data_IF_703476048796
#
_entry.id   IF_703476048796
#
_cell.length_a   1.000
_cell.length_b   1.000
_cell.length_c   1.000
_cell.angle_alpha   90.00
_cell.angle_beta   90.00
_cell.angle_gamma   90.00
#
_symmetry.space_group_name_H-M   'P 1'
#
loop_
_entity.id
_entity.type
_entity.pdbx_description
1 polymer ?
#
# COMPACT_ATOMS: atom_id res chain seq x y z
N UNK A 1 -38.10 -43.41 18.97
CA UNK A 1 -37.72 -42.71 20.05
C UNK A 1 -36.75 -43.47 20.90
N UNK A 2 -36.90 -44.85 20.68
CA UNK A 2 -35.69 -45.80 21.57
C UNK A 2 -34.48 -45.68 21.07
N UNK A 3 -34.49 -45.41 19.49
CA UNK A 3 -32.98 -45.61 19.12
C UNK A 3 -32.20 -43.79 18.71
N UNK A 4 -33.00 -43.35 19.15
CA UNK A 4 -32.40 -41.61 19.21
C UNK A 4 -31.74 -41.35 20.51
N UNK A 5 -32.59 -42.00 21.69
CA UNK A 5 -32.00 -42.01 22.58
C UNK A 5 -30.63 -42.79 23.26
N UNK A 6 -30.42 -43.58 22.32
CA UNK A 6 -29.06 -44.84 21.77
C UNK A 6 -27.69 -43.97 21.63
N UNK A 7 -28.18 -43.22 20.31
CA UNK A 7 -27.06 -42.47 19.54
C UNK A 7 -26.91 -41.25 20.66
N UNK A 8 -27.75 -40.55 21.26
CA UNK A 8 -26.96 -39.41 22.08
C UNK A 8 -26.65 -39.78 23.44
N UNK A 9 -26.72 -41.04 23.73
CA UNK A 9 -25.65 -42.20 25.00
C UNK A 9 -24.55 -42.13 23.90
N UNK A 10 -24.20 -42.81 23.13
CA UNK A 10 -22.90 -43.39 22.62
C UNK A 10 -22.28 -41.91 22.23
N UNK A 11 -23.12 -40.44 21.89
CA UNK A 11 -22.02 -39.47 21.80
C UNK A 11 -21.82 -38.40 22.69
N UNK A 12 -22.42 -38.72 24.26
CA UNK A 12 -21.94 -38.25 25.07
C UNK A 12 -20.99 -39.41 26.16
N UNK A 13 -20.60 -40.29 25.78
CA UNK A 13 -19.76 -41.60 26.32
C UNK A 13 -18.74 -41.31 25.37
N UNK A 14 -18.67 -40.80 24.57
CA UNK A 14 -17.53 -40.59 23.04
C UNK A 14 -16.98 -39.35 23.82
N UNK A 15 -17.59 -38.01 24.41
CA UNK A 15 -17.23 -37.24 24.86
C UNK A 15 -16.64 -37.38 26.22
N UNK A 16 -17.06 -38.22 27.26
CA UNK A 16 -17.03 -38.38 28.70
C UNK A 16 -15.99 -39.67 28.48
N UNK A 17 -15.17 -40.29 27.83
CA UNK A 17 -14.21 -40.79 27.63
C UNK A 17 -12.41 -40.39 26.96
N UNK A 18 -12.57 -39.47 27.19
CA UNK A 18 -11.09 -38.30 26.66
C UNK A 18 -11.30 -37.48 27.05
N UNK A 19 -11.91 -37.25 28.95
CA UNK A 19 -11.49 -36.26 29.79
C UNK A 19 -9.88 -37.06 30.86
N UNK A 20 -9.02 -37.60 29.83
CA UNK A 20 -8.13 -37.37 30.08
C UNK A 20 -7.83 -35.88 30.55
N UNK A 21 -7.61 -35.49 31.87
CA UNK A 21 -7.30 -33.69 32.24
C UNK A 21 -5.62 -33.67 31.71
N UNK A 22 -6.12 -33.29 30.30
CA UNK A 22 -5.12 -32.72 29.84
C UNK A 22 -4.65 -31.55 30.92
N UNK A 23 -3.31 -31.21 31.14
CA UNK A 23 -3.39 -29.73 31.70
C UNK A 23 -3.70 -28.68 30.34
N UNK A 24 -4.58 -27.65 31.07
CA UNK A 24 -4.75 -26.86 29.64
C UNK A 24 -3.46 -25.91 30.04
N UNK A 25 -2.33 -26.99 29.07
CA UNK A 25 -1.30 -25.55 28.47
C UNK A 25 -2.28 -24.60 28.38
N UNK A 26 -1.95 -23.27 28.40
CA UNK A 26 -2.10 -21.81 28.01
C UNK A 26 -0.65 -22.13 26.59
N UNK A 27 -1.02 -22.75 25.79
CA UNK A 27 -0.76 -23.28 24.49
C UNK A 27 -1.01 -21.97 23.88
N UNK A 28 -0.15 -21.26 23.45
CA UNK A 28 -0.23 -20.26 22.53
C UNK A 28 -1.04 -18.95 23.36
N UNK A 29 -0.91 -18.86 24.62
CA UNK A 29 -0.97 -17.34 24.86
C UNK A 29 0.22 -16.57 24.75
N UNK A 30 0.28 -15.24 24.38
CA UNK A 30 1.22 -14.52 23.78
C UNK A 30 1.31 -13.19 25.21
N UNK A 31 0.16 -13.78 25.92
CA UNK A 31 -0.65 -12.81 26.91
C UNK A 31 -0.42 -10.94 26.38
N UNK A 32 -0.67 -10.39 26.97
CA UNK A 32 -1.36 -9.03 26.61
C UNK A 32 -0.08 -8.30 25.57
N UNK A 33 -0.58 -7.34 24.91
CA UNK A 33 0.49 -6.26 24.13
C UNK A 33 0.42 -5.34 24.77
N UNK A 34 0.94 -5.11 26.50
CA UNK A 34 1.20 -4.07 27.19
C UNK A 34 2.48 -3.42 27.24
N UNK A 35 3.29 -4.42 27.28
CA UNK A 35 5.09 -3.48 26.82
C UNK A 35 4.98 -2.81 25.63
N UNK A 36 6.11 -1.81 26.26
CA UNK A 36 6.40 -0.62 25.19
C UNK A 36 7.56 0.06 25.15
N UNK A 37 8.18 -0.35 23.55
CA UNK A 37 8.98 -0.05 23.10
C UNK A 37 9.58 1.64 23.28
N UNK A 38 10.42 2.07 24.16
CA UNK A 38 10.92 3.15 25.13
C UNK A 38 11.13 4.35 23.92
N UNK A 39 11.79 3.70 22.87
CA UNK A 39 11.89 4.67 21.57
C UNK A 39 10.85 5.23 20.76
N UNK A 40 9.89 4.50 20.36
CA UNK A 40 8.83 5.01 19.57
C UNK A 40 7.11 4.62 19.95
N UNK A 41 7.14 4.07 21.57
CA UNK A 41 6.16 3.81 21.86
C UNK A 41 5.20 2.65 21.88
N UNK A 42 5.74 1.96 20.76
CA UNK A 42 5.25 0.57 20.16
C UNK A 42 5.14 -0.68 20.93
N UNK A 43 3.33 -1.05 20.77
CA UNK A 43 3.18 -1.88 22.02
C UNK A 43 3.96 -3.35 21.46
N UNK A 44 4.14 -4.12 22.53
CA UNK A 44 4.41 -5.29 22.03
C UNK A 44 3.96 -6.63 22.77
N UNK A 45 4.20 -8.09 23.05
CA UNK A 45 3.89 -9.32 23.11
C UNK A 45 5.26 -8.88 24.71
N UNK A 46 5.02 -9.89 25.83
CA UNK A 46 6.92 -10.09 26.28
C UNK A 46 7.45 -10.67 25.23
N UNK A 47 7.29 -11.98 24.67
CA UNK A 47 7.66 -12.63 24.22
C UNK A 47 8.74 -11.89 22.39
N UNK A 48 8.41 -10.72 22.50
CA UNK A 48 8.96 -10.20 20.89
C UNK A 48 10.24 -9.56 21.73
N UNK A 49 10.74 -9.39 22.17
CA UNK A 49 12.06 -8.80 22.95
C UNK A 49 13.25 -9.40 22.15
N UNK A 50 14.15 -8.56 21.83
CA UNK A 50 15.60 -9.17 21.31
C UNK A 50 15.93 -9.60 22.88
N UNK A 51 17.20 -10.61 22.62
CA UNK A 51 18.46 -11.50 23.71
C UNK A 51 18.96 -10.37 24.20
N UNK A 52 19.06 -8.96 24.09
CA UNK A 52 18.51 -7.74 25.18
C UNK A 52 17.78 -7.41 26.15
N UNK A 53 16.82 -8.08 25.89
CA UNK A 53 15.12 -7.28 26.39
C UNK A 53 14.79 -6.10 25.78
N UNK A 54 15.14 -5.57 24.70
CA UNK A 54 14.72 -4.42 23.77
C UNK A 54 13.68 -4.72 22.82
N UNK A 55 13.09 -3.94 22.68
CA UNK A 55 11.80 -3.92 21.75
C UNK A 55 12.01 -2.98 20.64
N UNK A 56 12.44 -3.45 19.58
CA UNK A 56 12.86 -3.05 18.28
C UNK A 56 12.62 -3.01 16.83
N UNK A 57 11.68 -3.55 16.57
CA UNK A 57 11.07 -4.23 15.18
C UNK A 57 9.28 -2.69 14.86
N UNK A 58 9.56 -2.02 16.01
CA UNK A 58 8.78 -1.35 15.48
C UNK A 58 9.39 0.61 15.18
N UNK A 59 10.30 0.52 15.06
CA UNK A 59 11.07 1.99 14.89
C UNK A 59 12.91 1.27 14.37
N UNK A 60 13.04 -0.12 14.22
CA UNK A 60 14.34 -0.37 13.98
C UNK A 60 14.86 0.55 14.79
N UNK A 61 14.95 0.06 16.04
CA UNK A 61 16.08 0.73 17.21
C UNK A 61 16.18 2.29 17.16
N UNK A 62 14.94 3.21 16.69
CA UNK A 62 14.87 4.62 16.67
C UNK A 62 15.15 4.96 15.36
N UNK A 63 15.94 4.31 14.28
CA UNK A 63 16.29 4.50 13.12
C UNK A 63 15.31 5.34 12.29
N UNK A 64 13.48 4.70 12.49
CA UNK A 64 12.74 5.81 11.95
C UNK A 64 12.03 6.61 12.55
N UNK A 65 12.25 7.80 11.64
CA UNK A 65 11.29 9.05 12.32
C UNK A 65 10.48 9.37 11.77
N UNK A 66 9.32 9.18 11.91
CA UNK A 66 8.15 10.47 10.77
C UNK A 66 8.12 11.54 11.39
N UNK A 67 7.83 12.64 10.04
CA UNK A 67 7.40 13.96 10.61
C UNK A 67 5.72 13.61 11.04
N UNK A 68 6.03 14.54 12.07
CA UNK A 68 4.58 14.74 12.90
C UNK A 68 3.42 15.63 11.80
N UNK A 69 2.38 14.79 11.66
CA UNK A 69 1.41 15.64 11.16
C UNK A 69 0.10 15.64 11.72
N UNK A 70 -0.86 16.94 11.81
CA UNK A 70 -1.94 16.75 12.37
C UNK A 70 -2.92 15.91 11.88
N UNK A 71 -3.21 14.66 11.93
CA UNK A 71 -4.64 14.50 11.32
C UNK A 71 -6.06 15.24 11.67
N UNK A 72 -7.05 15.54 10.01
CA UNK A 72 -8.10 16.64 10.37
C UNK A 72 -8.52 16.30 11.09
N UNK A 73 -9.07 16.77 12.35
CA UNK A 73 -9.85 16.34 13.81
C UNK A 73 -11.39 15.66 13.42
N UNK A 74 -12.13 16.45 11.90
CA UNK A 74 -12.84 16.07 11.21
C UNK A 74 -13.45 14.75 10.36
N UNK A 75 -12.07 14.77 10.18
CA UNK A 75 -12.01 13.43 9.81
C UNK A 75 -11.41 12.04 10.77
N UNK A 76 -11.24 12.37 11.67
CA UNK A 76 -10.71 11.25 12.92
C UNK A 76 -12.32 10.64 13.12
N UNK A 77 -13.27 11.71 14.05
CA UNK A 77 -14.26 11.49 14.20
C UNK A 77 -15.32 10.38 13.15
N UNK A 78 -15.21 10.44 11.87
CA UNK A 78 -15.37 9.88 10.73
C UNK A 78 -14.99 8.11 11.07
N UNK A 79 -13.66 8.34 11.32
CA UNK A 79 -12.72 6.73 11.69
C UNK A 79 -13.46 5.97 12.57
N UNK A 80 -13.92 6.79 13.68
CA UNK A 80 -14.12 6.41 15.20
C UNK A 80 -15.11 5.03 15.19
N UNK A 81 -16.48 5.35 14.34
CA UNK A 81 -17.56 4.12 14.29
C UNK A 81 -18.58 4.29 15.26
N UNK A 82 -18.51 5.13 15.79
CA UNK A 82 -19.65 5.61 16.97
C UNK A 82 -20.87 6.04 17.02
N UNK A 83 -20.97 6.66 15.57
CA UNK A 83 -22.34 7.28 15.35
C UNK A 83 -22.52 6.73 13.49
N UNK A 84 -23.95 6.64 13.26
CA UNK A 84 -24.41 6.20 12.05
C UNK A 84 -23.56 6.58 10.83
N UNK A 85 -23.41 7.54 10.61
CA UNK A 85 -22.79 8.21 9.66
C UNK A 85 -21.06 7.76 9.55
N UNK A 86 -20.54 7.64 10.53
CA UNK A 86 -19.15 6.73 10.84
C UNK A 86 -19.11 5.46 10.17
N UNK A 87 -20.17 4.99 10.27
CA UNK A 87 -20.49 3.20 10.10
C UNK A 87 -20.62 3.07 9.22
N UNK A 88 -21.34 3.92 8.17
CA UNK A 88 -21.90 3.97 6.79
C UNK A 88 -20.44 4.32 6.25
N UNK A 89 -19.77 5.60 6.39
CA UNK A 89 -18.33 5.96 6.31
C UNK A 89 -17.41 4.70 6.28
N UNK A 90 -17.17 4.14 7.13
CA UNK A 90 -16.22 2.63 7.13
C UNK A 90 -16.46 1.32 6.66
N UNK A 91 -18.09 1.67 5.96
CA UNK A 91 -18.27 0.37 5.22
C UNK A 91 -18.07 0.54 3.78
N UNK A 92 -18.01 1.84 3.32
CA UNK A 92 -17.62 2.55 2.08
C UNK A 92 -16.64 3.24 1.92
N UNK A 93 -15.69 2.86 2.79
CA UNK A 93 -14.36 3.65 2.99
C UNK A 93 -13.80 4.16 1.64
N UNK A 94 -13.67 2.65 0.90
CA UNK A 94 -12.55 2.16 -0.09
C UNK A 94 -13.23 3.01 -1.89
N UNK A 95 -14.77 3.06 -1.25
CA UNK A 95 -15.18 4.03 -2.59
C UNK A 95 -15.28 5.53 -2.53
N UNK A 96 -15.14 5.79 -1.32
CA UNK A 96 -14.73 7.36 -0.43
C UNK A 96 -13.08 7.48 -1.09
N UNK A 97 -12.18 6.60 -0.76
CA UNK A 97 -10.80 6.61 -0.97
C UNK A 97 -10.89 6.99 -2.45
N UNK A 98 -11.17 5.88 -3.14
CA UNK A 98 -11.09 5.93 -4.36
C UNK A 98 -11.55 7.04 -5.44
N UNK A 99 -12.17 7.64 -4.96
CA UNK A 99 -13.07 8.86 -5.39
C UNK A 99 -12.53 9.99 -5.50
N UNK A 100 -11.43 10.36 -4.06
CA UNK A 100 -10.60 11.27 -3.87
C UNK A 100 -9.45 11.10 -3.88
N UNK A 101 -8.83 9.78 -4.29
CA UNK A 101 -7.20 9.79 -5.00
C UNK A 101 -6.74 10.25 -6.03
N UNK A 102 -5.37 10.64 -6.04
CA UNK A 102 -4.59 11.20 -6.75
C UNK A 102 -4.43 10.55 -8.17
N UNK A 103 -4.03 9.21 -7.41
CA UNK A 103 -3.55 8.15 -8.24
C UNK A 103 -4.39 6.67 -8.30
N UNK A 104 -4.67 5.98 -8.77
CA UNK A 104 -5.71 5.07 -9.32
C UNK A 104 -4.33 3.97 -8.65
N UNK A 105 -4.58 2.93 -7.87
CA UNK A 105 -4.27 1.63 -7.71
C UNK A 105 -5.10 0.66 -8.47
N UNK A 106 -4.81 -0.03 -10.10
CA UNK A 106 -5.06 -1.17 -10.47
C UNK A 106 -4.38 -2.54 -10.19
N UNK A 107 -5.05 -3.53 -9.83
CA UNK A 107 -5.05 -4.51 -9.36
C UNK A 107 -6.03 -5.53 -10.08
N UNK A 108 -5.71 -6.88 -10.18
CA UNK A 108 -7.00 -8.34 -10.43
C UNK A 108 -7.42 -8.63 -9.09
N UNK A 109 -8.17 -8.15 -8.42
CA UNK A 109 -9.01 -7.68 -7.51
C UNK A 109 -9.53 -9.35 -7.36
N UNK A 110 -9.46 -10.64 -6.58
CA UNK A 110 -10.12 -11.63 -6.66
C UNK A 110 -10.93 -12.32 -5.53
N UNK A 111 -12.58 -12.25 -5.45
CA UNK A 111 -13.54 -12.24 -4.58
C UNK A 111 -12.88 -13.41 -3.93
N UNK A 112 -12.97 -13.71 -2.13
CA UNK A 112 -12.71 -15.08 -2.09
C UNK A 112 -13.89 -15.85 -2.51
N UNK A 113 -13.27 -17.29 -2.64
CA UNK A 113 -14.45 -18.64 -2.69
C UNK A 113 -14.50 -19.25 -1.85
N UNK A 114 -15.84 -19.19 -1.34
CA UNK A 114 -17.11 -19.49 -0.47
C UNK A 114 -17.21 -19.02 1.06
N UNK A 115 -17.56 -19.79 1.76
CA UNK A 115 -18.25 -19.00 2.90
C UNK A 115 -17.11 -18.44 3.99
N UNK A 116 -16.05 -18.04 3.68
CA UNK A 116 -15.39 -17.83 4.76
C UNK A 116 -15.10 -16.03 5.06
N UNK A 117 -14.71 -16.12 6.15
CA UNK A 117 -14.57 -14.47 6.62
C UNK A 117 -13.82 -13.39 5.29
N UNK A 118 -14.24 -12.49 4.90
CA UNK A 118 -13.97 -11.67 3.93
C UNK A 118 -12.29 -10.97 3.70
N UNK A 119 -11.41 -11.85 2.72
CA UNK A 119 -10.21 -11.18 2.51
C UNK A 119 -9.80 -10.23 1.39
N UNK A 120 -9.09 -9.67 1.21
CA UNK A 120 -8.74 -8.65 0.19
C UNK A 120 -7.51 -9.89 -0.45
N UNK A 121 -7.16 -9.81 -1.74
CA UNK A 121 -7.23 -10.41 -2.48
C UNK A 121 -6.91 -10.14 -3.98
N UNK A 122 -5.54 -9.90 -4.16
CA UNK A 122 -5.18 -9.47 -5.25
C UNK A 122 -4.63 -10.68 -6.28
N UNK A 123 -4.53 -10.93 -7.87
CA UNK A 123 -4.03 -11.54 -8.68
C UNK A 123 -2.71 -10.71 -9.29
N UNK A 124 -2.04 -11.31 -10.25
CA UNK A 124 -1.07 -10.66 -10.67
C UNK A 124 -0.26 -9.22 -10.13
N UNK A 125 0.06 -8.29 -10.83
CA UNK A 125 0.62 -7.31 -10.49
C UNK A 125 0.16 -6.15 -10.39
N UNK A 126 0.02 -5.25 -9.08
CA UNK A 126 -0.39 -3.97 -8.67
C UNK A 126 0.36 -3.10 -9.48
N UNK A 127 -0.37 -1.95 -10.47
CA UNK A 127 0.23 -0.58 -10.74
C UNK A 127 -0.35 0.62 -10.02
N UNK A 128 0.38 1.58 -10.50
CA UNK A 128 -0.03 3.02 -9.41
C UNK A 128 -0.30 3.80 -10.60
N UNK A 129 -1.60 4.66 -11.22
CA UNK A 129 -1.51 5.29 -12.18
C UNK A 129 -2.26 6.81 -11.92
N UNK A 130 -1.41 7.85 -12.28
CA UNK A 130 -1.69 9.01 -12.29
C UNK A 130 -2.60 9.47 -13.57
N UNK A 131 -4.02 10.23 -13.12
CA UNK A 131 -4.50 10.61 -14.64
C UNK A 131 -3.99 12.04 -15.29
N UNK A 132 -4.12 12.31 -16.72
CA UNK A 132 -3.54 13.81 -17.15
C UNK A 132 -4.52 14.90 -16.35
N UNK A 133 -3.97 16.21 -16.88
CA UNK A 133 -4.91 17.05 -15.81
C UNK A 133 -6.07 17.42 -16.34
N UNK A 134 -6.39 17.36 -17.55
CA UNK A 134 -7.70 17.33 -18.81
C UNK A 134 -8.10 15.89 -18.89
N UNK A 135 -9.66 15.51 -18.75
CA UNK A 135 -10.49 14.68 -19.26
C UNK A 135 -9.90 14.35 -21.14
N UNK A 136 -10.63 13.06 -21.57
CA UNK A 136 -10.04 13.33 -22.97
C UNK A 136 -11.67 14.06 -23.45
N UNK A 137 -12.65 13.52 -23.06
CA UNK A 137 -14.12 14.27 -23.15
C UNK A 137 -14.79 15.22 -22.29
N UNK A 138 -15.49 16.60 -22.33
CA UNK A 138 -15.67 16.95 -21.64
C UNK A 138 -16.94 16.34 -20.25
N UNK A 139 -16.68 16.32 -19.14
CA UNK A 139 -17.50 15.55 -18.35
C UNK A 139 -16.85 14.35 -17.71
N UNK A 140 -15.77 13.69 -18.69
CA UNK A 140 -15.19 12.44 -17.98
C UNK A 140 -14.14 12.85 -17.07
N UNK A 141 -14.06 13.71 -16.31
CA UNK A 141 -13.12 14.18 -15.13
C UNK A 141 -12.85 12.92 -13.70
N UNK A 142 -11.56 12.79 -14.20
CA UNK A 142 -11.43 10.87 -13.39
C UNK A 142 -9.95 11.52 -11.94
N UNK A 143 -10.50 11.09 -10.82
CA UNK A 143 -9.64 10.94 -9.70
C UNK A 143 -8.95 12.49 -9.78
N UNK A 144 -7.40 12.89 -9.77
CA UNK A 144 -6.96 14.57 -9.71
C UNK A 144 -7.69 15.10 -10.36
N UNK A 145 -8.13 15.03 -11.57
CA UNK A 145 -8.91 16.46 -12.26
C UNK A 145 -9.58 16.83 -11.48
N UNK A 146 -10.77 16.40 -10.64
CA UNK A 146 -11.81 16.64 -9.69
C UNK A 146 -11.30 18.28 -8.99
N UNK A 147 -10.06 17.99 -8.63
CA UNK A 147 -9.41 18.92 -7.80
C UNK A 147 -9.40 20.16 -8.46
N UNK A 148 -9.51 19.94 -9.51
CA UNK A 148 -9.52 21.78 -10.56
C UNK A 148 -11.00 22.11 -10.43
N UNK A 149 -12.41 21.24 -10.32
CA UNK A 149 -13.35 21.91 -10.55
C UNK A 149 -13.84 22.20 -9.04
N UNK A 150 -14.83 23.18 -8.85
CA UNK A 150 -15.19 23.68 -7.59
C UNK A 150 -15.75 22.32 -6.46
N UNK A 151 -15.80 22.52 -5.38
CA UNK A 151 -16.08 21.26 -4.28
C UNK A 151 -17.69 20.80 -4.74
N UNK A 152 -18.36 21.74 -5.13
CA UNK A 152 -20.17 21.04 -5.21
C UNK A 152 -20.12 20.25 -6.74
N UNK A 153 -19.46 21.08 -8.23
CA UNK A 153 -19.31 20.14 -8.81
C UNK A 153 -18.43 18.84 -8.96
N UNK A 154 -17.19 18.76 -8.31
CA UNK A 154 -16.49 17.91 -8.17
C UNK A 154 -17.67 16.52 -7.40
N UNK A 155 -18.16 16.74 -6.33
CA UNK A 155 -19.03 15.68 -5.84
C UNK A 155 -19.81 15.74 -6.90
N UNK A 156 -20.70 16.29 -7.16
CA UNK A 156 -21.97 15.63 -8.26
C UNK A 156 -20.97 14.57 -9.25
N UNK A 157 -19.87 14.87 -10.04
CA UNK A 157 -19.31 14.21 -10.95
C UNK A 157 -19.08 12.91 -10.22
N UNK A 158 -18.56 13.04 -8.79
CA UNK A 158 -17.88 11.38 -7.97
C UNK A 158 -19.12 11.10 -7.87
N UNK A 159 -19.87 11.36 -7.50
CA UNK A 159 -21.87 10.81 -7.17
C UNK A 159 -22.40 10.27 -8.19
N UNK A 160 -22.10 11.09 -9.62
CA UNK A 160 -22.51 10.10 -10.98
C UNK A 160 -22.04 8.82 -11.41
N UNK A 161 -20.68 8.63 -10.76
CA UNK A 161 -20.48 7.46 -11.16
C UNK A 161 -21.20 5.76 -10.48
N UNK A 162 -21.12 4.83 -10.88
CA UNK A 162 -21.53 3.92 -10.19
C UNK A 162 -21.22 3.17 -9.01
N UNK A 163 -19.78 3.02 -8.91
CA UNK A 163 -18.91 2.95 -7.93
C UNK A 163 -19.19 3.29 -6.27
N UNK A 164 -19.64 5.00 -6.88
CA UNK A 164 -20.01 5.63 -5.80
C UNK A 164 -21.66 5.61 -5.16
N UNK A 165 -22.45 4.91 -6.02
CA UNK A 165 -23.82 4.96 -5.82
C UNK A 165 -24.50 4.75 -4.12
N UNK A 166 -23.70 4.18 -3.51
CA UNK A 166 -23.97 3.80 -2.23
C UNK A 166 -23.23 4.54 -0.96
N UNK A 167 -22.60 6.09 -1.77
CA UNK A 167 -22.09 7.20 -0.51
C UNK A 167 -23.01 8.03 -0.65
N UNK A 168 -22.29 8.58 0.22
CA UNK A 168 -22.93 10.09 1.00
C UNK A 168 -22.84 10.83 0.84
N UNK A 169 -23.13 11.72 -0.57
CA UNK A 169 -23.14 13.21 -1.11
C UNK A 169 -22.53 14.40 0.34
N UNK A 170 -22.95 14.11 1.05
CA UNK A 170 -22.98 15.57 1.99
C UNK A 170 -21.64 14.85 2.23
N UNK A 171 -21.68 13.76 3.26
CA UNK A 171 -19.98 13.20 3.32
C UNK A 171 -18.95 13.72 2.07
N UNK A 172 -19.17 12.91 1.31
CA UNK A 172 -18.01 13.34 -0.13
C UNK A 172 -17.63 14.47 0.35
N UNK A 173 -18.77 15.64 -0.33
CA UNK A 173 -18.65 16.82 -0.16
C UNK A 173 -17.49 17.62 0.89
N UNK A 174 -18.12 17.02 2.04
CA UNK A 174 -17.48 17.77 3.34
C UNK A 174 -15.55 16.82 3.51
N UNK A 175 -15.36 15.76 3.04
CA UNK A 175 -14.03 15.08 3.03
C UNK A 175 -13.69 15.75 1.59
N UNK A 176 -13.92 16.69 0.45
CA UNK A 176 -13.37 16.93 -0.73
C UNK A 176 -12.92 18.48 -0.16
N UNK A 177 -13.64 19.00 0.86
CA UNK A 177 -13.39 20.07 1.08
C UNK A 177 -12.08 20.16 2.19
N UNK A 178 -12.22 19.51 3.01
CA UNK A 178 -11.10 19.13 4.33
C UNK A 178 -9.73 19.00 3.32
N UNK A 179 -9.64 17.90 1.95
CA UNK A 179 -8.72 17.44 1.32
C UNK A 179 -8.06 19.04 0.71
N UNK A 180 -9.05 19.59 0.57
CA UNK A 180 -8.93 20.99 -0.66
C UNK A 180 -8.22 21.75 0.07
N UNK A 181 -8.44 21.76 1.43
CA UNK A 181 -7.86 22.64 2.60
C UNK A 181 -6.22 22.39 2.85
N UNK A 182 -6.10 20.97 2.86
CA UNK A 182 -5.00 20.18 3.66
C UNK A 182 -3.86 19.63 2.90
N UNK A 183 -4.51 19.00 1.77
CA UNK A 183 -3.76 18.48 0.82
C UNK A 183 -2.87 19.22 -0.09
N UNK A 184 -1.35 18.72 -0.29
CA UNK A 184 -0.59 19.91 -0.93
C UNK A 184 -1.45 19.03 -2.33
N UNK A 185 -1.32 18.05 -2.72
CA UNK A 185 -1.28 17.50 -3.89
C UNK A 185 -2.85 18.36 -4.73
N UNK A 186 -3.71 18.55 -4.02
CA UNK A 186 -4.95 18.88 -4.14
C UNK A 186 -4.29 20.51 -4.26
N UNK A 187 -3.99 21.55 -3.83
CA UNK A 187 -3.34 22.84 -4.07
C UNK A 187 -2.11 22.82 -5.26
N UNK A 188 -1.39 21.78 -5.48
CA UNK A 188 -0.32 21.12 -6.74
C UNK A 188 -1.54 21.35 -8.10
N UNK A 189 -2.32 20.84 -7.99
CA UNK A 189 -3.46 20.47 -9.06
C UNK A 189 -4.05 21.96 -9.55
N UNK A 190 -4.59 22.56 -8.09
CA UNK A 190 -5.18 23.97 -8.65
C UNK A 190 -4.32 24.92 -9.07
N UNK A 191 -3.45 25.03 -8.67
CA UNK A 191 -2.29 25.94 -9.15
C UNK A 191 -2.42 25.93 -10.35
N UNK A 192 -2.19 24.46 -10.95
CA UNK A 192 -1.29 24.48 -12.62
C UNK A 192 -2.49 24.66 -13.73
N UNK A 193 -3.59 24.66 -12.85
CA UNK A 193 -4.86 24.71 -13.80
C UNK A 193 -4.95 26.67 -13.70
N UNK A 194 -4.83 27.01 -12.44
CA UNK A 194 -4.53 28.47 -12.76
C UNK A 194 -3.63 29.38 -13.69
N UNK A 195 -2.60 28.63 -13.66
CA UNK A 195 -1.30 29.12 -14.31
C UNK A 195 -1.73 28.72 -15.81
N UNK A 196 -2.25 27.43 -16.20
CA UNK A 196 -2.64 27.06 -17.88
C UNK A 196 -3.66 28.48 -18.15
N UNK A 197 -4.85 28.64 -17.07
CA UNK A 197 -5.80 29.69 -17.55
C UNK A 197 -5.13 31.36 -17.84
N UNK A 198 -3.94 30.95 -17.05
CA UNK A 198 -3.38 32.63 -17.33
C UNK A 198 -3.02 32.61 -18.30
N UNK A 199 -1.96 31.63 -18.58
CA UNK A 199 -1.17 31.46 -19.90
C UNK A 199 -2.22 31.69 -21.09
N UNK A 200 -3.23 30.81 -21.04
CA UNK A 200 -4.12 30.76 -22.08
C UNK A 200 -4.95 32.07 -22.86
N UNK A 201 -4.90 32.98 -21.55
CA UNK A 201 -5.49 34.10 -21.88
C UNK A 201 -4.30 35.46 -22.13
N UNK A 202 -3.36 35.24 -21.89
CA UNK A 202 -2.18 36.17 -22.47
C UNK A 202 -1.47 35.92 -23.88
N UNK A 203 -1.16 34.33 -23.77
CA UNK A 203 -0.06 34.39 -24.54
C UNK A 203 -0.92 33.07 -25.86
N UNK A 204 -1.99 32.80 -25.52
CA UNK A 204 -2.75 31.79 -26.51
C UNK A 204 -2.80 30.52 -26.39
N UNK A 205 -3.19 29.31 -26.89
CA UNK A 205 -3.29 27.69 -27.19
C UNK A 205 -1.85 27.05 -27.19
N UNK A 206 -1.20 27.68 -27.82
CA UNK A 206 0.25 26.87 -28.07
C UNK A 206 1.16 27.07 -26.72
N UNK A 207 0.95 28.40 -26.03
CA UNK A 207 1.56 28.31 -24.84
C UNK A 207 1.36 28.06 -23.99
N UNK A 208 -0.24 27.81 -23.89
CA UNK A 208 -0.50 26.96 -22.61
C UNK A 208 0.04 25.16 -22.61
N UNK A 209 -0.16 24.45 -24.07
CA UNK A 209 0.60 23.20 -23.93
C UNK A 209 1.63 23.15 -23.69
N UNK A 210 2.64 24.12 -23.51
CA UNK A 210 4.20 24.21 -22.42
C UNK A 210 4.09 24.27 -21.44
N UNK A 211 3.02 24.79 -20.32
CA UNK A 211 2.86 24.48 -19.02
C UNK A 211 2.98 22.83 -18.77
N UNK A 212 3.98 22.81 -17.46
CA UNK A 212 4.03 21.18 -16.85
C UNK A 212 4.17 21.79 -15.49
N UNK A 213 3.51 20.44 -15.12
CA UNK A 213 3.38 20.31 -13.43
C UNK A 213 4.22 18.91 -12.98
N UNK A 214 5.37 18.84 -12.31
CA UNK A 214 5.97 17.80 -12.06
C UNK A 214 5.62 17.90 -10.54
N UNK A 215 5.56 16.84 -9.92
CA UNK A 215 5.65 16.39 -7.98
C UNK A 215 7.40 15.38 -8.33
N UNK A 216 7.95 16.55 -7.49
CA UNK A 216 9.31 16.30 -6.76
C UNK A 216 9.33 15.33 -5.35
N UNK A 217 10.17 14.23 -5.41
CA UNK A 217 10.38 14.20 -3.82
C UNK A 217 11.17 14.52 -2.93
N UNK A 218 11.95 15.55 -3.69
CA UNK A 218 12.73 16.59 -3.21
C UNK A 218 11.56 17.77 -2.98
N UNK A 219 11.07 18.29 -1.61
CA UNK A 219 10.67 19.14 -1.46
C UNK A 219 11.76 19.55 -0.55
N UNK A 220 12.37 20.29 -0.72
CA UNK A 220 13.26 21.06 -0.92
C UNK A 220 13.09 21.99 0.21
N UNK A 221 14.14 21.91 1.13
CA UNK A 221 14.72 22.52 2.71
C UNK A 221 14.55 24.05 1.94
N UNK A 222 14.24 25.18 2.50
CA UNK A 222 13.37 26.43 1.74
C UNK A 222 14.58 27.44 1.18
N UNK A 223 15.96 26.48 2.25
CA UNK A 223 17.26 26.97 2.30
C UNK A 223 18.01 27.28 1.00
N UNK A 224 17.97 26.32 0.00
CA UNK A 224 19.12 25.77 -0.96
C UNK A 224 19.20 26.06 -2.72
N UNK A 225 17.55 26.63 -2.84
CA UNK A 225 18.25 27.41 -4.48
C UNK A 225 17.88 29.17 -4.65
N UNK A 226 18.97 29.50 -4.34
CA UNK A 226 19.17 31.56 -4.66
C UNK A 226 20.08 30.90 -6.45
N UNK A 227 19.35 31.05 -6.80
CA UNK A 227 19.60 31.49 -8.35
C UNK A 227 19.07 30.38 -9.49
N UNK A 228 18.16 30.66 -9.95
CA UNK A 228 17.75 30.86 -11.37
C UNK A 228 16.18 31.36 -11.60
N UNK A 229 16.20 32.02 -12.48
CA UNK A 229 15.27 32.73 -12.99
C UNK A 229 14.09 32.14 -13.94
N UNK A 230 13.06 31.79 -13.32
CA UNK A 230 11.39 31.91 -13.43
C UNK A 230 10.70 31.27 -12.14
N UNK A 231 9.77 32.56 -11.58
CA UNK A 231 9.56 32.19 -10.24
C UNK A 231 8.35 31.40 -10.44
N UNK A 232 8.59 30.31 -9.78
CA UNK A 232 7.60 29.21 -9.71
C UNK A 232 6.57 29.44 -8.65
N UNK A 233 5.63 29.25 -8.90
CA UNK A 233 4.23 29.54 -7.93
C UNK A 233 4.65 28.62 -7.32
N UNK A 234 4.88 28.51 -5.90
CA UNK A 234 6.02 27.98 -4.76
C UNK A 234 4.60 26.53 -4.25
N UNK A 235 4.09 25.66 -4.26
CA UNK A 235 3.82 24.30 -3.65
C UNK A 235 5.28 23.70 -3.15
N UNK A 236 5.32 23.52 -1.95
CA UNK A 236 6.37 22.70 -1.76
C UNK A 236 6.67 21.06 -2.13
N UNK A 237 5.68 20.88 -3.26
CA UNK A 237 5.44 19.19 -3.27
C UNK A 237 5.17 19.51 -4.98
N UNK A 238 5.02 20.41 -5.21
CA UNK A 238 5.14 20.28 -7.02
C UNK A 238 5.13 21.54 -7.59
N UNK A 239 6.31 21.32 -8.52
CA UNK A 239 6.71 22.71 -9.16
C UNK A 239 5.54 22.68 -10.55
N UNK A 240 5.12 24.24 -11.06
CA UNK A 240 4.37 24.15 -11.97
C UNK A 240 5.06 25.26 -12.77
N UNK A 241 5.64 24.88 -14.25
CA UNK A 241 6.58 26.25 -14.73
C UNK A 241 6.09 25.84 -16.25
N UNK A 242 6.63 27.32 -17.09
CA UNK A 242 6.30 26.55 -19.23
C UNK A 242 7.79 26.54 -19.46
N UNK A 243 7.63 25.52 -20.10
CA UNK A 243 9.44 25.11 -21.22
C UNK A 243 8.52 24.96 -22.05
N UNK A 244 9.79 25.33 -23.30
CA UNK A 244 9.67 25.18 -24.59
C UNK A 244 10.25 23.95 -25.22
N UNK A 245 10.71 23.05 -24.13
CA UNK A 245 11.44 21.82 -24.38
C UNK A 245 10.69 20.85 -23.88
N UNK A 246 9.92 21.04 -22.79
CA UNK A 246 9.06 20.11 -22.26
C UNK A 246 10.06 18.93 -21.60
N UNK A 247 11.36 19.54 -21.17
CA UNK A 247 12.67 18.62 -20.72
C UNK A 247 12.16 19.15 -19.24
N UNK A 248 12.43 17.69 -18.50
CA UNK A 248 12.26 18.14 -16.55
C UNK A 248 13.61 18.42 -16.38
N UNK A 249 14.11 19.82 -15.73
CA UNK A 249 15.03 19.59 -14.67
C UNK A 249 15.10 18.45 -14.13
N UNK A 250 16.79 17.67 -13.63
CA UNK A 250 17.27 16.94 -13.70
C UNK A 250 16.69 16.62 -12.12
N UNK A 251 16.28 14.82 -12.21
CA UNK A 251 15.69 14.58 -10.40
C UNK A 251 14.35 15.11 -10.74
N UNK A 252 13.38 14.53 -10.94
CA UNK A 252 12.12 14.85 -10.94
C UNK A 252 11.02 12.91 -11.46
N UNK A 253 10.87 12.62 -10.24
CA UNK A 253 9.76 11.13 -9.98
C UNK A 253 8.51 11.49 -10.91
N UNK A 254 7.78 12.32 -10.97
CA UNK A 254 6.31 12.27 -11.49
C UNK A 254 6.32 13.37 -12.00
N UNK A 255 5.64 13.49 -13.38
CA UNK A 255 5.26 14.40 -14.60
C UNK A 255 3.62 13.95 -14.57
N UNK A 256 3.00 14.66 -14.55
CA UNK A 256 1.34 14.97 -14.57
C UNK A 256 1.21 15.53 -16.10
N UNK A 257 1.53 15.80 -16.86
CA UNK A 257 1.25 16.88 -17.74
C UNK A 257 2.66 17.08 -18.94
N UNK A 258 3.40 17.07 -20.14
CA UNK A 258 2.10 17.49 -21.31
C UNK A 258 1.09 16.51 -21.61
N UNK A 259 0.27 16.96 -22.26
CA UNK A 259 -0.96 16.66 -22.99
C UNK A 259 -0.41 14.93 -24.00
N UNK A 260 0.70 14.88 -24.70
CA UNK A 260 0.67 14.15 -25.11
C UNK A 260 1.28 12.78 -24.68
N UNK A 261 1.13 12.36 -23.26
CA UNK A 261 2.35 10.86 -23.22
C UNK A 261 1.03 10.26 -22.47
N UNK A 262 0.97 8.83 -22.57
CA UNK A 262 0.41 7.62 -21.96
C UNK A 262 0.35 8.22 -20.02
N UNK A 263 -0.37 7.71 -19.74
CA UNK A 263 -1.00 7.03 -18.79
C UNK A 263 0.64 7.30 -17.56
N UNK A 264 0.82 8.24 -16.77
CA UNK A 264 2.21 8.26 -15.66
C UNK A 264 2.34 7.14 -14.73
N UNK A 265 2.51 5.78 -14.89
CA UNK A 265 2.72 4.77 -13.87
C UNK A 265 4.02 5.69 -12.73
N UNK A 266 3.11 5.67 -11.73
CA UNK A 266 3.76 6.38 -10.59
C UNK A 266 5.12 5.06 -10.09
N UNK A 267 6.16 4.81 -9.96
CA UNK A 267 7.01 3.85 -9.22
C UNK A 267 6.36 3.18 -8.14
N UNK A 268 6.44 2.11 -7.46
CA UNK A 268 6.07 1.62 -6.39
C UNK A 268 7.43 2.27 -5.45
N UNK A 269 8.40 2.68 -5.73
CA UNK A 269 9.39 3.07 -4.63
C UNK A 269 9.18 4.64 -4.59
N UNK A 270 8.52 5.25 -5.02
CA UNK A 270 8.04 6.84 -4.67
C UNK A 270 7.50 7.38 -3.71
N UNK A 271 7.92 7.83 -2.70
CA UNK A 271 7.34 8.25 -1.48
C UNK A 271 5.65 9.52 -1.72
N UNK A 272 5.72 9.78 -2.81
CA UNK A 272 4.53 9.77 -3.16
C UNK A 272 2.72 8.98 -3.79
N UNK A 273 3.34 7.75 -4.09
CA UNK A 273 2.71 7.12 -4.11
C UNK A 273 1.87 6.50 -3.40
N UNK A 274 1.78 6.50 -2.35
CA UNK A 274 1.28 6.07 -0.50
C UNK A 274 -0.05 7.00 -0.45
N UNK A 275 0.28 8.44 -0.27
CA UNK A 275 -0.43 9.88 0.15
C UNK A 275 -1.30 9.76 -1.30
N UNK A 276 -0.70 9.85 -2.54
CA UNK A 276 -1.77 10.12 -3.57
C UNK A 276 -2.58 8.58 -3.78
N UNK A 277 -2.69 7.21 -3.06
CA UNK A 277 -3.53 6.68 -3.23
C UNK A 277 -4.13 6.38 -2.35
N UNK A 278 -3.85 7.12 -1.09
CA UNK A 278 -4.65 6.59 0.10
C UNK A 278 -5.27 7.69 0.66
N UNK A 279 -5.30 8.56 0.17
CA UNK A 279 -6.05 9.83 0.25
C UNK A 279 -6.13 10.38 2.10
N UNK A 280 -7.05 9.42 2.18
CA UNK A 280 -7.96 9.00 3.61
C UNK A 280 -6.74 9.16 4.97
N UNK A 281 -5.93 8.02 4.23
CA UNK A 281 -4.59 8.02 5.51
C UNK A 281 -3.74 9.26 5.50
N UNK A 282 -3.01 9.93 4.49
CA UNK A 282 -2.81 10.66 4.48
C UNK A 282 -3.19 11.96 3.74
N UNK A 283 -4.08 12.71 4.39
CA UNK A 283 -4.58 13.70 3.89
C UNK A 283 -3.79 14.90 3.84
N UNK A 284 -3.03 15.04 4.69
CA UNK A 284 -1.89 16.39 4.34
C UNK A 284 -0.63 15.33 3.68
N UNK A 285 -0.78 14.94 2.78
CA UNK A 285 -0.05 14.28 1.94
C UNK A 285 1.69 13.56 2.54
N UNK A 286 1.60 12.86 3.91
CA UNK A 286 2.31 12.55 4.46
C UNK A 286 3.40 11.65 3.82
N UNK A 287 4.44 11.73 3.95
CA UNK A 287 5.73 10.71 2.37
C UNK A 287 5.74 9.39 3.10
N UNK A 288 5.27 8.83 1.78
CA UNK A 288 5.88 7.31 1.98
C UNK A 288 7.09 6.69 2.03
N UNK A 289 7.80 5.34 1.47
CA UNK A 289 8.96 4.93 1.97
C UNK A 289 10.20 5.41 1.14
N UNK A 290 11.38 5.95 1.09
CA UNK A 290 12.16 6.74 0.34
C UNK A 290 12.88 5.75 0.37
N UNK A 291 14.10 5.77 -0.69
CA UNK A 291 14.94 5.08 -1.07
C UNK A 291 16.55 5.49 -0.05
N UNK A 292 17.36 5.07 -0.22
CA UNK A 292 18.50 5.48 0.54
C UNK A 292 18.53 5.51 2.34
N UNK A 293 17.86 4.69 2.59
CA UNK A 293 17.27 4.94 4.21
C UNK A 293 17.90 4.19 4.89
N UNK A 294 18.04 4.19 6.07
CA UNK A 294 19.24 3.09 6.93
C UNK A 294 18.25 2.47 7.66
N UNK A 295 17.14 1.55 6.88
CA UNK A 295 16.08 0.89 7.31
C UNK A 295 14.87 0.30 5.74
N UNK A 296 15.43 -0.77 5.98
CA UNK A 296 14.43 -1.67 4.52
C UNK A 296 12.72 -0.63 4.36
N UNK A 297 11.58 -1.09 3.68
CA UNK A 297 10.80 -0.96 3.09
C UNK A 297 9.55 -1.56 4.33
N UNK A 298 9.73 -3.09 4.59
CA UNK A 298 9.28 -3.54 5.59
C UNK A 298 9.06 -2.95 6.37
N UNK A 299 10.81 -2.59 7.34
CA UNK A 299 10.67 -1.92 8.57
C UNK A 299 9.74 -0.76 8.61
N UNK A 300 9.73 0.42 7.47
CA UNK A 300 8.87 1.64 7.35
C UNK A 300 7.33 0.67 7.27
N UNK A 301 6.69 -0.12 6.78
CA UNK A 301 5.38 -0.28 7.04
C UNK A 301 5.53 -0.81 7.91
N UNK A 302 6.18 -1.75 9.21
CA UNK A 302 6.05 -2.23 10.34
C UNK A 302 5.77 -0.96 11.08
N UNK A 303 6.97 0.25 11.16
CA UNK A 303 6.45 0.97 12.01
C UNK A 303 5.23 1.48 12.05
N UNK A 304 4.55 1.81 10.54
CA UNK A 304 3.23 2.58 10.52
C UNK A 304 2.17 1.83 10.89
N UNK A 305 2.16 0.24 10.71
CA UNK A 305 1.47 -0.42 11.72
C UNK A 305 1.37 -0.59 12.33
N UNK A 306 2.91 -0.49 13.75
CA UNK A 306 2.62 -0.66 14.99
C UNK A 306 2.42 -0.06 15.79
N UNK A 307 0.83 -0.71 16.59
CA UNK A 307 -0.16 -0.25 17.60
C UNK A 307 0.73 0.70 18.49
N UNK A 308 -0.13 1.92 19.13
CA UNK A 308 0.73 2.53 20.00
C UNK A 308 0.11 3.14 20.78
N UNK A 309 -0.01 3.19 22.34
CA UNK A 309 -1.35 3.43 23.23
C UNK A 309 -1.47 5.48 22.85
N UNK A 310 -2.77 5.35 22.67
CA UNK A 310 -3.32 6.92 22.71
C UNK A 310 -3.18 7.55 21.93
N UNK A 311 -2.58 6.94 20.86
CA UNK A 311 -1.99 7.43 19.92
C UNK A 311 -3.13 7.20 18.42
N UNK A 312 -3.58 7.99 17.65
CA UNK A 312 -4.67 7.95 16.91
C UNK A 312 -3.91 7.46 15.32
N UNK A 313 -3.85 6.14 14.52
CA UNK A 313 -3.60 5.78 13.78
C UNK A 313 -4.51 5.82 12.51
N UNK A 314 -4.37 6.63 11.72
CA UNK A 314 -5.60 6.28 10.47
C UNK A 314 -5.87 4.77 9.67
N UNK A 315 -4.55 3.94 9.91
CA UNK A 315 -4.64 3.00 9.02
C UNK A 315 -5.28 2.02 9.57
N UNK A 316 -4.66 1.80 10.88
CA UNK A 316 -5.66 0.90 11.62
C UNK A 316 -6.87 0.81 11.68
N UNK A 317 -7.32 2.28 11.84
CA UNK A 317 -8.77 2.39 11.97
C UNK A 317 -9.27 2.29 11.01
N UNK A 318 -9.12 2.28 10.02
CA UNK A 318 -9.47 2.27 8.52
C UNK A 318 -10.51 0.84 7.68
N UNK A 319 -10.33 -0.56 8.63
CA UNK A 319 -10.96 -1.03 8.42
C UNK A 319 -10.31 -2.00 7.24
N UNK A 320 -11.66 -2.05 6.50
CA UNK A 320 -11.66 -2.71 4.97
C UNK A 320 -10.47 -1.86 3.95
N UNK A 321 -10.24 -0.34 4.20
CA UNK A 321 -9.33 0.06 3.32
C UNK A 321 -7.85 -0.07 3.87
N UNK A 322 -7.33 -0.60 5.33
CA UNK A 322 -6.62 -1.18 6.33
C UNK A 322 -6.03 -2.30 5.19
N UNK A 323 -6.35 -3.36 4.87
CA UNK A 323 -6.58 -4.58 4.49
C UNK A 323 -5.83 -4.48 3.42
N UNK A 324 -6.55 -3.39 2.42
CA UNK A 324 -6.21 -2.98 0.82
C UNK A 324 -4.65 -2.48 1.02
N UNK A 325 -4.62 -1.61 2.22
CA UNK A 325 -3.03 -0.97 2.07
C UNK A 325 -2.08 -2.32 2.60
N UNK A 326 -2.22 -3.08 3.57
CA UNK A 326 -1.31 -3.51 3.87
C UNK A 326 -1.09 -4.80 3.03
N UNK A 327 -2.00 -4.90 1.73
CA UNK A 327 -1.44 -6.06 0.78
C UNK A 327 -1.27 -5.41 -0.24
N UNK A 328 -1.35 -4.18 -0.24
CA UNK A 328 -0.65 -3.44 -1.26
C UNK A 328 0.86 -3.02 -0.69
N UNK A 329 0.97 -2.66 0.38
CA UNK A 329 1.98 -2.04 0.86
C UNK A 329 3.03 -3.77 0.68
N UNK A 330 2.58 -4.47 1.39
CA UNK A 330 3.27 -6.12 0.67
C UNK A 330 4.17 -6.33 -0.59
N UNK A 331 2.86 -6.17 -1.19
CA UNK A 331 3.16 -6.41 -2.70
C UNK A 331 4.48 -5.51 -3.21
N UNK A 332 4.52 -4.07 -2.87
CA UNK A 332 5.45 -3.28 -3.04
C UNK A 332 6.32 -3.64 -2.46
N UNK A 333 7.04 -4.54 -1.36
CA UNK A 333 8.04 -5.12 -0.57
C UNK A 333 8.40 -5.90 -1.38
N UNK A 334 7.43 -6.61 -1.66
CA UNK A 334 8.28 -8.20 -2.33
C UNK A 334 8.72 -7.82 -3.97
N UNK A 335 7.93 -6.82 -4.58
CA UNK A 335 8.26 -6.42 -6.06
C UNK A 335 9.57 -5.79 -5.44
N UNK A 336 9.78 -4.76 -4.17
CA UNK A 336 11.16 -4.34 -4.49
C UNK A 336 12.35 -5.74 -4.01
N UNK A 337 11.94 -6.42 -3.18
CA UNK A 337 12.69 -7.81 -3.04
C UNK A 337 13.21 -8.48 -4.37
N UNK A 338 12.25 -8.31 -5.42
CA UNK A 338 12.51 -9.35 -6.17
C UNK A 338 13.36 -8.47 -7.56
N UNK A 339 13.07 -7.63 -7.57
CA UNK A 339 13.85 -6.35 -8.23
C UNK A 339 15.45 -6.13 -7.90
N UNK A 340 15.59 -6.20 -6.26
CA UNK A 340 16.45 -6.53 -5.81
C UNK A 340 17.58 -7.53 -6.18
N UNK A 341 16.88 -8.91 -6.34
CA UNK A 341 17.58 -10.07 -6.75
C UNK A 341 17.77 -10.42 -7.94
N UNK A 342 16.68 -9.81 -8.63
CA UNK A 342 17.06 -9.31 -10.51
C UNK A 342 18.19 -8.96 -10.70
N UNK A 343 18.63 -7.76 -10.02
CA UNK A 343 19.57 -7.02 -10.54
C UNK A 343 21.02 -7.49 -9.93
N UNK A 344 21.32 -8.35 -8.49
CA UNK A 344 22.55 -8.60 -8.28
C UNK A 344 23.02 -9.56 -8.24
N UNK A 345 22.10 -10.92 -9.09
CA UNK A 345 22.77 -12.22 -9.64
C UNK A 345 24.02 -12.56 -9.07
N UNK A 346 24.88 -11.62 -9.99
CA UNK A 346 26.30 -12.19 -9.53
C UNK A 346 26.76 -12.05 -7.92
N UNK A 347 26.41 -10.98 -6.77
CA UNK A 347 26.51 -10.87 -5.96
C UNK A 347 26.13 -12.41 -5.33
N UNK A 348 24.50 -12.68 -5.58
CA UNK A 348 23.56 -13.90 -5.09
C UNK A 348 25.00 -15.01 -5.12
N UNK A 349 25.67 -15.34 -6.11
CA UNK A 349 26.71 -16.15 -6.04
C UNK A 349 26.34 -17.06 -7.12
N UNK A 350 25.22 -16.59 -8.10
CA UNK A 350 24.15 -17.70 -9.14
C UNK A 350 25.02 -18.25 -9.96
N UNK A 351 26.44 -17.81 -10.16
CA UNK A 351 27.42 -18.43 -10.80
C UNK A 351 27.64 -19.97 -10.85
N UNK A 352 27.59 -19.97 -9.14
CA UNK A 352 27.85 -21.30 -8.65
C UNK A 352 26.46 -23.08 -9.25
N UNK A 353 25.79 -22.35 -9.98
CA UNK A 353 24.18 -22.58 -10.24
C UNK A 353 24.03 -23.22 -11.93
N UNK A 354 25.55 -22.92 -12.36
CA UNK A 354 25.72 -22.88 -13.97
C UNK A 354 25.08 -24.45 -14.60
N UNK A 355 24.77 -25.47 -14.16
CA UNK A 355 24.29 -27.01 -14.08
C UNK A 355 23.17 -26.51 -13.63
N UNK A 356 22.19 -25.81 -12.96
CA UNK A 356 21.05 -25.90 -13.25
C UNK A 356 20.45 -24.67 -14.37
N UNK A 357 21.00 -23.85 -14.71
CA UNK A 357 20.71 -23.00 -15.67
C UNK A 357 21.34 -23.65 -17.30
N UNK A 358 22.18 -24.61 -17.25
CA UNK A 358 22.61 -25.69 -18.52
C UNK A 358 21.29 -26.04 -18.63
N UNK A 359 20.45 -27.13 -17.72
CA UNK A 359 19.76 -27.87 -17.73
C UNK A 359 18.17 -27.25 -17.93
N UNK A 360 17.70 -25.89 -17.15
CA UNK A 360 16.56 -25.21 -17.74
C UNK A 360 16.96 -24.73 -19.49
N UNK A 361 17.73 -24.20 -19.93
CA UNK A 361 18.60 -23.79 -21.12
C UNK A 361 17.87 -24.90 -22.38
N UNK A 362 18.72 -26.64 -21.58
CA UNK A 362 18.71 -27.77 -22.24
C UNK A 362 16.83 -27.49 -22.73
N UNK A 363 16.26 -27.47 -21.52
CA UNK A 363 14.29 -27.93 -21.53
C UNK A 363 13.53 -27.08 -22.24
N UNK A 364 14.26 -25.72 -22.40
CA UNK A 364 13.57 -24.68 -22.84
C UNK A 364 13.90 -24.87 -24.38
N UNK A 365 14.99 -25.19 -24.76
CA UNK A 365 15.66 -25.70 -26.74
C UNK A 365 14.96 -26.81 -26.55
N UNK A 366 14.56 -28.00 -26.29
CA UNK A 366 13.79 -28.94 -26.07
C UNK A 366 12.31 -28.91 -26.58
N UNK A 367 11.51 -27.91 -25.83
CA UNK A 367 10.46 -27.46 -26.18
C UNK A 367 10.39 -25.99 -26.94
N UNK A 368 11.05 -26.23 -27.44
CA UNK A 368 11.39 -24.88 -28.90
C UNK A 368 11.11 -23.06 -28.22
N UNK A 369 10.85 -23.33 -27.03
CA UNK A 369 10.76 -22.27 -26.13
C UNK A 369 12.45 -20.87 -26.50
N UNK A 370 12.12 -19.65 -26.57
CA UNK A 370 13.62 -18.87 -26.58
C UNK A 370 13.67 -18.42 -25.01
N UNK A 371 14.58 -18.98 -23.97
CA UNK A 371 14.59 -18.30 -22.36
C UNK A 371 14.89 -16.91 -22.65
N UNK A 372 14.35 -16.15 -21.95
CA UNK A 372 14.84 -15.12 -21.64
C UNK A 372 15.53 -15.08 -20.64
N UNK A 373 15.71 -14.16 -19.94
CA UNK A 373 17.04 -13.82 -18.94
C UNK A 373 16.19 -14.86 -17.88
N UNK A 374 17.31 -15.70 -17.59
CA UNK A 374 16.98 -16.43 -16.20
C UNK A 374 17.08 -15.97 -14.81
N UNK A 375 16.44 -15.39 -14.00
CA UNK A 375 16.67 -15.20 -12.94
C UNK A 375 16.13 -16.48 -11.52
N UNK A 376 17.26 -16.61 -10.67
CA UNK A 376 17.62 -17.35 -9.74
C UNK A 376 16.99 -17.07 -8.47
N UNK A 377 15.82 -17.06 -8.21
CA UNK A 377 15.37 -17.18 -6.99
C UNK A 377 16.16 -17.75 -5.62
N UNK A 378 16.84 -17.59 -4.54
CA UNK A 378 17.37 -17.74 -3.11
C UNK A 378 15.95 -18.63 -2.73
N UNK A 379 16.53 -19.78 -1.86
CA UNK A 379 15.78 -20.35 -0.40
C UNK A 379 15.53 -19.45 0.49
N UNK A 380 15.96 -18.20 0.65
CA UNK A 380 15.12 -17.25 1.63
C UNK A 380 14.37 -16.21 0.87
N UNK A 381 13.94 -16.69 -0.44
CA UNK A 381 12.98 -15.49 -0.98
C UNK A 381 11.63 -16.89 -0.43
N UNK A 382 10.45 -16.45 0.05
CA UNK A 382 9.15 -17.47 0.58
C UNK A 382 8.44 -17.67 -0.91
N UNK A 383 8.14 -18.76 -1.20
CA UNK A 383 7.50 -19.25 -2.54
C UNK A 383 8.38 -19.22 -3.47
N UNK A 384 9.87 -19.50 -3.50
CA UNK A 384 10.86 -19.72 -4.37
C UNK A 384 10.97 -21.31 -4.45
N UNK A 385 10.91 -22.20 -5.47
CA UNK A 385 11.08 -24.01 -5.60
C UNK A 385 11.92 -23.92 -4.33
N UNK A 386 12.75 -23.46 -4.13
CA UNK A 386 13.81 -23.79 -3.07
C UNK A 386 13.63 -23.83 -1.67
N UNK A 387 12.71 -22.76 -1.51
CA UNK A 387 12.15 -22.02 -0.07
C UNK A 387 11.25 -23.39 0.37
N UNK A 388 10.21 -23.84 -0.95
CA UNK A 388 9.38 -24.83 -0.58
C UNK A 388 9.83 -26.29 -0.44
N UNK A 389 10.95 -26.53 -0.95
CA UNK A 389 11.91 -27.96 -1.18
C UNK A 389 12.46 -27.87 0.69
N UNK A 390 12.66 -26.96 1.15
CA UNK A 390 13.22 -26.58 2.19
C UNK A 390 12.38 -26.64 3.46
N UNK A 391 11.48 -26.09 3.03
CA UNK A 391 10.08 -26.11 3.64
C UNK A 391 9.63 -27.75 4.03
N UNK A 392 9.56 -28.50 2.67
CA UNK A 392 9.41 -29.78 2.94
C UNK A 392 9.82 -30.59 3.72
N UNK A 393 11.53 -30.31 3.66
CA UNK A 393 12.58 -31.42 4.07
C UNK A 393 12.22 -31.29 5.60
N UNK A 394 12.44 -29.53 6.00
CA UNK A 394 11.97 -29.52 7.61
C UNK A 394 10.80 -29.88 8.32
N UNK A 395 9.72 -29.74 7.15
CA UNK A 395 8.51 -30.69 7.39
C UNK A 395 8.24 -32.13 7.68
N UNK A 396 9.20 -32.84 6.84
CA UNK A 396 9.77 -34.15 7.03
C UNK A 396 10.10 -34.53 8.01
N UNK A 397 11.63 -33.93 8.56
CA UNK A 397 12.19 -34.03 9.50
C UNK A 397 11.03 -33.85 10.66
N UNK A 398 10.41 -33.08 11.26
CA UNK A 398 9.50 -32.53 12.50
C UNK A 398 8.80 -34.18 12.38
N UNK A 399 8.02 -34.93 11.20
CA UNK A 399 7.69 -35.31 11.03
C UNK A 399 8.44 -36.90 11.87
N UNK A 400 9.57 -37.15 11.12
CA UNK A 400 10.46 -38.18 11.49
C UNK A 400 10.53 -37.96 13.26
N UNK A 401 10.73 -36.95 13.87
CA UNK A 401 10.94 -36.55 15.21
C UNK A 401 10.01 -36.79 16.33
N UNK A 402 8.54 -36.09 15.44
CA UNK A 402 7.30 -35.98 16.20
C UNK A 402 6.31 -36.99 15.96
N UNK A 403 6.49 -37.80 14.87
CA UNK A 403 5.58 -38.36 14.47
C UNK A 403 4.68 -37.67 13.38
N UNK A 404 3.70 -38.45 12.46
CA UNK A 404 2.67 -37.64 11.85
C UNK A 404 1.76 -36.85 12.55
N UNK A 405 1.58 -35.48 11.94
CA UNK A 405 0.32 -34.91 12.66
C UNK A 405 -1.23 -35.23 12.15
N UNK A 406 -1.60 -35.23 13.59
CA UNK A 406 -3.48 -36.04 13.71
C UNK A 406 -4.00 -34.78 13.15
N UNK A 407 -3.55 -33.36 12.49
CA UNK A 407 -4.75 -32.47 11.91
C UNK A 407 -3.59 -31.50 10.79
N UNK A 408 -3.61 -31.47 9.79
CA UNK A 408 -3.05 -30.54 9.16
C UNK A 408 -3.98 -29.00 8.68
N UNK A 409 -3.32 -28.02 8.96
CA UNK A 409 -3.82 -27.08 8.76
C UNK A 409 -3.48 -26.52 7.32
N UNK A 410 -3.90 -26.42 5.61
CA UNK A 410 -3.15 -26.13 4.80
C UNK A 410 -3.70 -24.84 4.71
N UNK A 411 -2.43 -23.78 5.23
CA UNK A 411 -2.36 -22.45 4.39
C UNK A 411 -1.68 -22.32 3.20
N UNK A 412 -3.02 -22.35 2.17
CA UNK A 412 -2.56 -22.09 0.71
C UNK A 412 -2.14 -20.71 0.79
N UNK A 413 -0.71 -19.92 1.06
CA UNK A 413 -0.26 -19.08 0.23
C UNK A 413 -0.21 -19.39 -1.08
N UNK A 414 -1.22 -18.75 -2.20
CA UNK A 414 -0.76 -19.42 -3.54
C UNK A 414 -0.92 -17.99 -4.01
N UNK A 415 0.53 -18.05 -4.41
CA UNK A 415 1.30 -17.17 -5.51
C UNK A 415 0.70 -16.83 -6.26
#
# INVERSE_FOLDING_TARGET
MAEHAREHRRIQNFFASRTTLYPVVEEHNCGEMDNICLKCGGLYFAAENNARGDYTHCCHNGKIVEQASVYPMEMKVLMDGSDELSVHFKNKIRSYNSALSFASMGAQVVPPTGRGAYCFRIHGQTYHRTSHLHPPEAGEENFAQLFVLDSDLATRRRMERGENSECNPELMRKIDEIIRRVNPFADAYKMMWELEQQVLREEGREASENVTMFISDDRLDSSQHRGRYNASKRNEIAMVFKSSDGVPPNNRDICIYPKQRELCRISTINPNCDPMTYVLFFPCGERGFRINQSYSELQFYVHRLSVRRDIFNPILYGGKLMQQYVVDSYVKVEGNRLNFIRHNQRMLRVESYLGLADHINALATEAGIRPGVTVILPSSFIGSPRAMQQNFQDAMSIVIDFGKPDLLFDFYLQS
#
